data_IF_370026404719
#
_entry.id   IF_370026404719
#
_cell.length_a   1.000
_cell.length_b   1.000
_cell.length_c   1.000
_cell.angle_alpha   90.00
_cell.angle_beta   90.00
_cell.angle_gamma   90.00
#
_symmetry.space_group_name_H-M   'P 1'
#
loop_
_entity.id
_entity.type
_entity.pdbx_description
1 polymer ?
#
# COMPACT_ATOMS: atom_id res chain seq x y z
N UNK A 1 -26.94 -17.42 8.10
CA UNK A 1 -26.51 -16.41 9.15
C UNK A 1 -25.01 -16.18 9.06
N UNK A 2 -24.79 -15.00 9.15
CA UNK A 2 -23.81 -14.73 8.71
C UNK A 2 -22.87 -14.31 9.94
N UNK A 3 -21.40 -14.36 9.82
CA UNK A 3 -20.44 -14.64 10.72
C UNK A 3 -19.95 -13.08 10.94
N UNK A 4 -19.63 -12.73 12.15
CA UNK A 4 -19.00 -11.29 12.19
C UNK A 4 -17.71 -11.21 11.48
N UNK A 5 -17.04 -12.30 11.05
CA UNK A 5 -16.38 -11.50 9.65
C UNK A 5 -16.70 -10.92 8.40
N UNK A 6 -17.77 -11.78 7.94
CA UNK A 6 -19.02 -11.18 6.70
C UNK A 6 -19.35 -9.75 6.80
N UNK A 7 -19.65 -9.56 8.19
CA UNK A 7 -20.10 -8.43 8.97
C UNK A 7 -18.87 -7.00 8.73
N UNK A 8 -17.97 -7.62 9.13
CA UNK A 8 -16.57 -6.32 8.41
C UNK A 8 -16.27 -6.56 7.26
N UNK A 9 -16.23 -7.57 6.26
CA UNK A 9 -16.03 -7.24 5.65
C UNK A 9 -16.78 -6.88 4.32
N UNK A 10 -18.62 -6.82 4.57
CA UNK A 10 -19.28 -5.91 3.99
C UNK A 10 -19.26 -4.76 4.34
N UNK A 11 -19.10 -4.39 5.99
CA UNK A 11 -18.72 -2.94 6.61
C UNK A 11 -17.63 -2.41 5.21
N UNK A 12 -16.21 -3.12 5.47
CA UNK A 12 -15.44 -2.39 4.79
C UNK A 12 -15.67 -2.40 3.23
N UNK A 13 -15.94 -3.03 2.37
CA UNK A 13 -16.80 -2.70 1.20
C UNK A 13 -17.71 -2.04 1.10
N UNK A 14 -18.58 -1.38 1.50
CA UNK A 14 -19.71 -0.85 1.35
C UNK A 14 -19.51 0.04 2.30
N UNK A 15 -18.78 0.61 3.53
CA UNK A 15 -18.95 2.28 4.39
C UNK A 15 -17.60 3.10 3.56
N UNK A 16 -17.47 3.81 3.39
CA UNK A 16 -16.06 4.41 3.43
C UNK A 16 -15.78 4.87 4.20
N UNK A 17 -14.40 4.41 4.95
CA UNK A 17 -14.21 4.44 6.27
C UNK A 17 -12.75 5.40 6.15
N UNK A 18 -11.88 5.85 4.93
CA UNK A 18 -11.12 6.36 4.78
C UNK A 18 -11.11 7.63 3.98
N UNK A 19 -10.95 8.67 4.66
CA UNK A 19 -10.94 10.20 4.59
C UNK A 19 -9.66 11.10 4.04
N UNK A 20 -9.68 11.73 2.72
CA UNK A 20 -9.02 12.61 2.61
C UNK A 20 -8.58 13.81 3.78
N UNK A 21 -7.53 14.03 4.61
CA UNK A 21 -7.34 14.81 5.24
C UNK A 21 -6.48 16.53 4.79
N UNK A 22 -5.17 15.69 4.05
CA UNK A 22 -4.30 16.70 3.62
C UNK A 22 -3.84 16.81 2.01
N UNK A 23 -3.24 17.58 1.05
CA UNK A 23 -2.62 17.35 -0.21
C UNK A 23 -1.60 18.32 0.22
N UNK A 24 -0.33 18.07 -0.23
CA UNK A 24 0.51 19.05 -0.86
C UNK A 24 1.48 18.57 -1.64
N UNK A 25 1.88 19.17 -2.95
CA UNK A 25 3.53 19.03 -3.48
C UNK A 25 4.68 19.09 -2.66
N UNK A 26 5.36 18.04 -2.88
CA UNK A 26 6.79 17.78 -2.20
C UNK A 26 7.24 17.60 -3.41
N UNK A 27 8.69 18.16 -3.06
CA UNK A 27 10.19 17.92 -3.55
C UNK A 27 10.56 16.57 -3.00
N UNK A 28 11.13 15.62 -3.77
CA UNK A 28 12.26 14.38 -3.76
C UNK A 28 13.06 14.71 -4.25
N UNK A 29 14.42 13.39 -3.87
CA UNK A 29 15.33 13.33 -4.72
C UNK A 29 14.80 12.71 -5.97
N UNK A 30 13.40 11.99 -6.12
CA UNK A 30 12.74 11.49 -7.19
C UNK A 30 12.06 12.51 -8.21
N UNK A 31 12.08 13.75 -7.74
CA UNK A 31 11.10 14.85 -8.35
C UNK A 31 10.06 14.89 -7.94
N UNK A 32 8.77 15.57 -7.94
CA UNK A 32 8.04 15.82 -7.55
C UNK A 32 7.12 15.12 -7.23
N UNK A 33 6.16 14.90 -6.09
CA UNK A 33 5.10 13.88 -5.93
C UNK A 33 3.98 14.55 -5.60
N UNK A 34 2.92 14.40 -5.62
CA UNK A 34 1.39 15.03 -4.49
C UNK A 34 1.84 14.06 -3.49
N UNK A 35 1.84 14.68 -2.32
CA UNK A 35 1.82 13.89 -0.93
C UNK A 35 0.30 14.30 -0.86
N UNK A 36 -0.58 13.11 0.08
CA UNK A 36 -1.76 13.13 0.27
C UNK A 36 -1.91 12.26 1.56
N UNK A 37 -2.80 12.80 2.20
CA UNK A 37 -2.70 11.92 3.91
C UNK A 37 -4.33 11.57 3.65
N UNK A 38 -4.76 10.69 4.40
CA UNK A 38 -5.65 9.68 4.48
C UNK A 38 -6.14 9.59 5.59
N UNK A 39 -6.92 9.80 6.74
CA UNK A 39 -7.02 9.26 8.22
C UNK A 39 -8.33 7.92 7.88
N UNK A 40 -8.40 7.10 9.03
CA UNK A 40 -9.11 6.09 9.20
C UNK A 40 -10.07 6.01 10.10
N UNK A 41 -11.35 6.42 9.72
CA UNK A 41 -12.10 6.93 11.04
C UNK A 41 -12.27 5.66 12.02
N UNK A 42 -12.21 4.44 12.01
CA UNK A 42 -12.25 3.25 12.44
C UNK A 42 -10.98 3.06 13.29
N UNK A 43 -9.83 3.15 12.66
CA UNK A 43 -8.66 2.69 13.17
C UNK A 43 -8.10 3.64 13.54
N UNK A 44 -8.10 4.74 13.51
CA UNK A 44 -7.57 6.22 13.31
C UNK A 44 -6.18 6.47 13.04
N UNK A 45 -5.81 5.36 12.48
CA UNK A 45 -4.56 5.03 11.52
C UNK A 45 -3.91 6.58 10.74
N UNK A 46 -3.42 6.73 10.06
CA UNK A 46 -3.14 8.01 8.89
C UNK A 46 -2.57 7.04 7.88
N UNK A 47 -3.21 7.19 7.07
CA UNK A 47 -2.19 6.51 5.45
C UNK A 47 -1.54 7.63 4.88
N UNK A 48 -0.63 7.37 4.10
CA UNK A 48 0.00 8.20 3.48
C UNK A 48 -0.03 7.87 1.97
N UNK A 49 -0.11 8.44 0.86
CA UNK A 49 -0.07 7.94 -0.66
C UNK A 49 0.63 9.46 -1.17
N UNK A 50 2.09 8.55 -2.08
CA UNK A 50 3.03 9.75 -3.28
C UNK A 50 1.94 9.61 -4.48
N UNK A 51 1.65 10.31 -5.03
CA UNK A 51 1.10 10.50 -6.28
C UNK A 51 2.41 11.17 -7.09
N UNK A 52 2.27 10.64 -8.27
CA UNK A 52 2.95 11.54 -9.78
C UNK A 52 2.12 10.94 -10.73
N UNK A 53 2.03 12.27 -11.18
CA UNK A 53 1.09 12.26 -12.39
C UNK A 53 -0.29 12.23 -12.82
N UNK A 54 -0.76 12.17 -14.39
CA UNK A 54 -2.45 12.24 -14.17
C UNK A 54 -3.20 10.40 -14.19
N UNK A 55 -4.04 10.26 -12.80
CA UNK A 55 -4.70 9.11 -13.03
C UNK A 55 -5.83 9.34 -13.68
N UNK A 56 -5.68 8.38 -14.67
CA UNK A 56 -7.08 7.98 -15.28
C UNK A 56 -7.79 6.57 -14.94
N UNK A 57 -9.45 6.54 -15.66
CA UNK A 57 -9.78 5.45 -15.24
C UNK A 57 -9.71 4.12 -16.49
N UNK A 58 -9.29 4.87 -17.44
CA UNK A 58 -9.30 3.97 -18.50
C UNK A 58 -7.82 3.50 -18.87
N UNK A 59 -6.93 3.44 -18.21
CA UNK A 59 -5.21 3.24 -18.48
C UNK A 59 -5.42 2.54 -16.79
N UNK A 60 -4.37 1.40 -16.99
CA UNK A 60 -3.91 0.70 -16.00
C UNK A 60 -2.94 1.61 -14.96
N UNK A 61 -2.20 1.68 -13.82
CA UNK A 61 -2.00 2.63 -12.81
C UNK A 61 -1.21 1.65 -11.93
N UNK A 62 0.37 2.48 -12.04
CA UNK A 62 1.48 1.77 -11.17
C UNK A 62 1.50 2.03 -10.18
N UNK A 63 1.23 0.85 -8.96
CA UNK A 63 0.78 1.02 -7.64
C UNK A 63 1.38 0.37 -6.67
N UNK A 64 2.08 0.47 -5.94
CA UNK A 64 2.61 0.35 -5.07
C UNK A 64 1.88 0.16 -3.28
N UNK A 65 1.32 -0.67 -2.50
CA UNK A 65 1.40 -0.53 -1.07
C UNK A 65 2.04 -1.70 -0.71
N UNK A 66 2.60 -0.73 0.84
CA UNK A 66 3.04 -1.03 1.94
C UNK A 66 3.05 -0.82 2.86
N UNK A 67 3.29 -1.67 4.16
CA UNK A 67 4.25 -0.63 5.46
C UNK A 67 5.16 0.10 5.21
N UNK A 68 5.27 0.91 6.18
CA UNK A 68 6.92 1.44 6.50
C UNK A 68 7.51 0.47 7.07
N UNK A 69 8.76 0.07 6.69
CA UNK A 69 9.38 -0.54 7.60
C UNK A 69 10.97 -0.12 7.29
N UNK A 70 11.35 0.59 8.43
CA UNK A 70 12.17 1.62 9.40
C UNK A 70 13.72 0.79 8.73
N UNK A 71 14.10 -0.62 9.08
CA UNK A 71 15.23 -1.69 8.44
C UNK A 71 15.29 -1.36 7.31
N UNK A 72 14.23 -1.53 6.13
CA UNK A 72 14.14 -2.27 4.81
C UNK A 72 14.57 -0.85 4.34
N UNK A 73 13.59 0.69 4.43
CA UNK A 73 13.19 1.25 3.77
C UNK A 73 14.35 2.92 4.20
N UNK A 74 14.78 2.49 5.47
CA UNK A 74 15.45 3.63 6.12
C UNK A 74 16.93 3.15 5.82
N UNK A 75 17.60 2.05 6.39
CA UNK A 75 18.71 1.49 6.62
C UNK A 75 19.27 0.77 5.90
N UNK A 76 18.20 0.65 4.71
CA UNK A 76 18.40 -0.49 3.74
C UNK A 76 19.13 -2.06 3.99
N UNK A 77 18.81 -2.40 5.12
CA UNK A 77 19.56 -4.05 5.21
C UNK A 77 18.97 -5.17 4.45
N UNK A 78 19.62 -5.68 3.52
CA UNK A 78 20.20 -6.44 2.32
C UNK A 78 19.42 -8.15 2.89
N UNK A 79 19.07 -7.72 4.11
CA UNK A 79 18.62 -9.27 4.69
C UNK A 79 17.29 -9.99 3.99
N UNK A 80 16.50 -8.49 3.72
CA UNK A 80 15.33 -8.07 3.27
C UNK A 80 14.58 -8.99 1.86
N UNK A 81 15.87 -9.27 0.75
CA UNK A 81 16.04 -10.05 -0.29
C UNK A 81 15.61 -8.58 -1.26
N UNK A 82 15.12 -8.95 -2.77
CA UNK A 82 14.69 -8.90 -3.61
C UNK A 82 13.38 -7.64 -3.71
N UNK A 83 13.06 -7.10 -2.24
CA UNK A 83 11.58 -6.48 -2.40
C UNK A 83 11.91 -5.57 -2.83
N UNK A 84 10.65 -4.61 -2.64
CA UNK A 84 10.97 -3.46 -3.54
C UNK A 84 10.74 -2.41 -2.35
N UNK A 85 11.89 -1.38 -2.16
CA UNK A 85 12.04 -0.73 -0.97
C UNK A 85 11.39 0.90 -1.32
N UNK A 86 10.87 2.03 -0.73
CA UNK A 86 10.43 2.90 -0.64
C UNK A 86 10.96 3.69 -1.69
N UNK A 87 12.34 3.64 -1.67
CA UNK A 87 12.76 4.43 -2.82
C UNK A 87 12.78 3.87 -4.01
N UNK A 88 13.17 2.46 -4.24
CA UNK A 88 12.59 2.01 -5.52
C UNK A 88 11.67 2.34 -6.37
N UNK A 89 10.47 1.67 -5.54
CA UNK A 89 9.38 2.35 -6.08
C UNK A 89 9.11 3.62 -6.13
N UNK A 90 9.45 4.55 -5.60
CA UNK A 90 9.65 6.10 -6.06
C UNK A 90 10.35 6.15 -7.17
N UNK A 91 11.37 5.53 -7.35
CA UNK A 91 12.38 5.64 -8.71
C UNK A 91 11.85 5.37 -9.97
N UNK A 92 10.91 3.85 -9.62
CA UNK A 92 9.93 3.03 -10.80
C UNK A 92 9.05 4.39 -11.24
N UNK A 93 8.39 4.76 -10.49
CA UNK A 93 7.35 5.68 -10.48
C UNK A 93 7.49 7.09 -11.47
N UNK A 94 8.86 7.66 -10.53
CA UNK A 94 9.65 9.23 -11.42
C UNK A 94 9.57 8.79 -12.75
N UNK A 95 9.92 7.42 -13.12
CA UNK A 95 10.38 7.17 -14.49
C UNK A 95 9.68 6.85 -15.24
N UNK A 96 8.60 6.15 -14.69
CA UNK A 96 7.20 5.91 -15.04
C UNK A 96 6.64 7.17 -15.99
N UNK A 97 6.88 8.09 -14.95
CA UNK A 97 6.02 9.64 -15.56
C UNK A 97 4.19 9.87 -14.76
N UNK A 98 3.96 8.88 -14.13
CA UNK A 98 2.75 8.44 -13.29
C UNK A 98 2.97 7.05 -12.67
N UNK A 99 1.90 7.14 -11.03
CA UNK A 99 1.58 6.10 -10.41
C UNK A 99 1.90 6.58 -9.27
N UNK A 100 1.01 5.56 -8.60
CA UNK A 100 1.03 5.75 -6.74
C UNK A 100 1.52 5.15 -5.88
N UNK A 101 2.10 5.25 -4.71
CA UNK A 101 2.92 4.50 -3.58
C UNK A 101 1.76 4.89 -2.28
N UNK A 102 0.77 3.81 -1.63
CA UNK A 102 0.42 3.78 -0.66
C UNK A 102 0.85 3.41 0.54
N UNK A 103 1.19 3.98 1.83
CA UNK A 103 2.06 3.34 2.76
C UNK A 103 0.68 3.50 3.89
N UNK A 104 0.48 2.38 3.97
CA UNK A 104 -0.74 1.91 4.81
C UNK A 104 -0.07 1.78 6.73
N UNK A 105 -0.82 2.13 7.43
CA UNK A 105 -0.47 2.23 8.45
C UNK A 105 1.06 2.99 8.73
N UNK A 106 0.94 4.45 8.55
CA UNK A 106 2.70 5.11 9.19
C UNK A 106 2.44 4.82 10.97
N UNK A 107 1.39 3.86 11.30
CA UNK A 107 1.39 3.23 12.59
C UNK A 107 3.04 2.74 13.42
N UNK A 108 2.83 4.04 14.00
CA UNK A 108 3.90 3.87 15.03
C UNK A 108 3.79 2.77 16.30
N UNK A 109 4.01 1.62 15.90
CA UNK A 109 4.34 0.54 16.93
C UNK A 109 5.70 0.50 17.40
N UNK A 110 6.00 1.29 18.36
CA UNK A 110 7.10 1.16 18.90
C UNK A 110 7.94 -0.28 18.78
N UNK A 111 6.68 -0.98 18.84
CA UNK A 111 6.93 -2.78 19.39
C UNK A 111 7.30 -3.58 17.86
N UNK A 112 7.58 -2.78 16.72
CA UNK A 112 7.59 -3.46 15.08
C UNK A 112 9.03 -3.95 15.27
N UNK A 113 10.16 -2.77 15.54
CA UNK A 113 11.71 -2.99 15.15
C UNK A 113 12.23 -4.22 15.95
N UNK A 114 11.77 -4.82 17.21
CA UNK A 114 12.37 -5.57 18.08
C UNK A 114 11.52 -7.26 17.26
N UNK A 115 10.63 -7.11 16.39
CA UNK A 115 9.99 -8.03 16.25
C UNK A 115 10.53 -8.34 14.71
N UNK A 116 10.74 -7.31 14.13
CA UNK A 116 11.55 -7.11 12.57
C UNK A 116 13.17 -7.68 12.49
N UNK A 117 13.83 -7.40 13.47
CA UNK A 117 15.24 -8.12 13.95
C UNK A 117 15.02 -9.33 14.65
N UNK A 118 14.12 -9.78 14.79
CA UNK A 118 13.81 -11.28 15.20
C UNK A 118 13.72 -11.96 13.83
N UNK A 119 12.82 -11.39 12.69
CA UNK A 119 12.47 -12.01 12.03
C UNK A 119 14.10 -11.99 10.64
N UNK A 120 14.97 -10.87 10.97
CA UNK A 120 16.06 -11.07 10.39
C UNK A 120 17.13 -12.32 10.82
N UNK A 121 16.77 -13.19 11.47
CA UNK A 121 17.35 -14.40 11.75
C UNK A 121 16.97 -15.30 11.61
N UNK A 122 15.54 -15.56 11.26
CA UNK A 122 14.86 -16.78 10.44
C UNK A 122 14.70 -16.13 9.10
N UNK A 123 15.31 -17.13 8.15
CA UNK A 123 15.50 -17.13 6.99
C UNK A 123 14.11 -16.69 6.08
N UNK A 124 13.93 -15.55 5.79
CA UNK A 124 13.05 -14.81 4.85
C UNK A 124 11.77 -15.03 3.95
N UNK A 125 12.13 -16.83 3.39
CA UNK A 125 11.69 -17.48 3.20
C UNK A 125 9.96 -17.99 3.17
N UNK A 126 9.70 -17.71 4.50
CA UNK A 126 8.53 -17.17 4.87
C UNK A 126 7.54 -16.93 5.25
N UNK A 127 8.27 -15.58 5.10
CA UNK A 127 7.21 -13.96 5.68
C UNK A 127 6.53 -13.87 4.87
N UNK A 128 6.18 -14.48 3.79
CA UNK A 128 5.10 -14.11 2.85
C UNK A 128 3.61 -14.31 3.46
N UNK A 129 3.63 -15.01 4.70
CA UNK A 129 2.56 -15.78 5.49
C UNK A 129 2.13 -15.00 6.30
N UNK A 130 2.43 -13.67 6.69
CA UNK A 130 1.79 -13.08 7.43
C UNK A 130 0.54 -12.71 7.38
N UNK A 131 -0.55 -13.63 7.94
CA UNK A 131 -1.69 -13.33 7.11
C UNK A 131 -2.45 -11.56 6.77
N UNK A 132 -2.60 -11.81 5.02
CA UNK A 132 -3.13 -10.74 4.92
C UNK A 132 -4.24 -10.09 5.53
N UNK A 133 -4.07 -8.84 6.09
CA UNK A 133 -4.66 -8.08 7.10
C UNK A 133 -6.12 -7.51 6.11
N UNK A 134 -6.97 -7.78 6.10
CA UNK A 134 -8.10 -7.88 5.33
C UNK A 134 -8.51 -5.96 5.63
N UNK A 135 -8.22 -5.61 7.01
CA UNK A 135 -8.33 -4.13 7.05
C UNK A 135 -7.67 -2.93 6.22
N UNK A 136 -6.22 -3.63 5.76
CA UNK A 136 -5.33 -2.91 5.33
C UNK A 136 -5.42 -2.87 3.88
N UNK A 137 -5.96 -4.18 3.54
CA UNK A 137 -6.44 -3.96 1.86
C UNK A 137 -7.82 -3.41 1.68
N UNK A 138 -8.17 -3.32 2.63
CA UNK A 138 -9.55 -2.43 2.49
C UNK A 138 -9.34 -1.07 2.23
N UNK A 139 -8.63 -0.48 3.25
CA UNK A 139 -8.22 1.29 3.38
C UNK A 139 -7.36 1.22 2.10
N UNK A 140 -6.45 0.32 1.93
CA UNK A 140 -5.78 1.02 0.56
C UNK A 140 -6.36 0.41 -0.69
N UNK A 141 -7.22 -0.21 -0.61
CA UNK A 141 -8.53 -0.48 -1.84
C UNK A 141 -9.46 0.55 -2.03
N UNK A 142 -10.00 1.45 -1.32
CA UNK A 142 -10.89 2.45 -0.58
C UNK A 142 -10.17 3.82 -1.25
N UNK A 143 -8.92 3.97 -1.19
CA UNK A 143 -7.94 4.99 -0.91
C UNK A 143 -7.97 4.91 -3.00
N UNK A 144 -7.58 3.70 -3.55
CA UNK A 144 -7.24 3.79 -4.94
C UNK A 144 -8.62 3.88 -5.53
N UNK A 145 -9.63 3.66 -4.80
CA UNK A 145 -11.06 4.51 -5.53
C UNK A 145 -11.33 6.19 -5.55
N UNK A 146 -11.13 6.26 -4.16
CA UNK A 146 -10.80 7.56 -4.00
C UNK A 146 -10.27 8.13 -5.09
N UNK A 147 -9.01 7.85 -5.54
CA UNK A 147 -8.12 8.64 -6.22
C UNK A 147 -8.25 8.27 -7.63
N UNK A 148 -9.67 7.14 -8.30
CA UNK A 148 -10.09 7.07 -9.52
C UNK A 148 -9.28 5.68 -10.14
N UNK A 149 -9.16 5.38 -9.68
CA UNK A 149 -7.87 3.92 -10.22
C UNK A 149 -9.19 2.91 -10.22
N UNK A 150 -8.81 2.36 -11.57
CA UNK A 150 -9.91 1.29 -11.68
C UNK A 150 -9.17 0.20 -11.82
N UNK A 151 -7.82 -0.01 -12.78
CA UNK A 151 -6.76 -1.06 -13.29
C UNK A 151 -5.46 -0.67 -12.67
N UNK A 152 -5.02 -1.58 -11.92
CA UNK A 152 -3.69 -1.91 -10.97
C UNK A 152 -2.45 -2.86 -12.31
N UNK A 153 -1.69 -1.89 -12.02
CA UNK A 153 -0.02 -2.85 -12.57
C UNK A 153 0.49 -2.67 -10.76
N UNK A 154 0.09 -3.91 -10.28
CA UNK A 154 1.04 -3.89 -8.90
C UNK A 154 2.17 -4.51 -8.75
N UNK A 155 3.18 -3.33 -7.92
CA UNK A 155 4.80 -3.56 -7.77
C UNK A 155 4.87 -4.75 -6.30
N UNK A 156 4.88 -5.94 -6.67
CA UNK A 156 5.02 -7.00 -5.40
C UNK A 156 5.02 -8.24 -6.05
N UNK A 157 5.06 -9.37 -5.29
CA UNK A 157 5.11 -10.52 -5.09
C UNK A 157 3.19 -10.77 -5.78
N UNK A 158 3.32 -11.99 -7.04
CA UNK A 158 2.10 -12.25 -7.06
C UNK A 158 0.88 -13.36 -6.00
N UNK A 159 0.29 -12.01 -5.34
CA UNK A 159 -0.51 -12.47 -4.44
C UNK A 159 -2.30 -12.33 -5.11
N UNK A 160 -2.83 -13.21 -4.84
CA UNK A 160 -4.26 -13.19 -4.81
C UNK A 160 -4.61 -12.40 -4.04
N UNK A 161 -5.72 -10.89 -4.37
CA UNK A 161 -6.36 -10.53 -3.18
C UNK A 161 -7.91 -10.47 -3.50
N UNK A 162 -8.32 -11.50 -3.42
CA UNK A 162 -10.31 -11.82 -3.99
C UNK A 162 -10.62 -10.33 -3.48
N UNK A 163 -10.77 -9.66 -2.55
CA UNK A 163 -11.76 -8.79 -2.04
C UNK A 163 -11.32 -7.22 -2.90
N UNK A 164 -10.31 -7.57 -3.31
CA UNK A 164 -10.42 -6.22 -4.03
C UNK A 164 -11.23 -6.05 -5.60
N UNK A 165 -11.92 -6.95 -5.67
CA UNK A 165 -12.59 -6.64 -7.07
C UNK A 165 -13.70 -6.41 -6.36
N UNK A 166 -14.50 -6.61 -5.11
CA UNK A 166 -15.70 -5.82 -4.50
C UNK A 166 -15.44 -3.89 -4.04
N UNK A 167 -13.93 -3.66 -4.39
CA UNK A 167 -13.94 -2.36 -4.97
C UNK A 167 -14.25 -1.80 -6.24
N UNK A 168 -14.39 -2.57 -7.37
CA UNK A 168 -14.74 -1.94 -8.38
C UNK A 168 -12.59 -1.76 -9.07
N UNK A 169 -12.03 -2.44 -8.30
CA UNK A 169 -10.55 -2.83 -8.61
C UNK A 169 -9.93 -3.89 -9.54
N UNK A 170 -9.33 -3.85 -9.94
CA UNK A 170 -9.12 -5.11 -10.89
C UNK A 170 -7.27 -4.98 -11.02
N UNK A 171 -6.38 -5.94 -11.09
CA UNK A 171 -5.00 -6.21 -10.63
C UNK A 171 -4.88 -6.99 -12.06
N UNK A 172 -4.41 -6.20 -13.29
CA UNK A 172 -3.97 -6.48 -14.43
C UNK A 172 -2.78 -7.01 -15.18
N UNK A 173 -1.53 -6.50 -13.78
CA UNK A 173 -0.14 -6.91 -14.29
C UNK A 173 0.33 -7.50 -12.63
N UNK A 174 1.87 -8.17 -12.78
CA UNK A 174 2.34 -8.07 -11.25
C UNK A 174 3.38 -7.58 -12.21
N UNK A 175 4.63 -6.75 -11.07
CA UNK A 175 5.87 -5.97 -11.64
C UNK A 175 6.41 -6.68 -10.15
N UNK A 176 7.29 -7.67 -10.68
CA UNK A 176 8.78 -8.05 -9.46
C UNK A 176 10.11 -7.02 -9.36
N UNK A 177 10.97 -6.80 -8.22
CA UNK A 177 11.81 -6.50 -8.39
C UNK A 177 12.94 -7.44 -8.94
#
# INVERSE_FOLDING_TARGET
IGTIADLINYRIINEQTVEKIEQKIVNTEFGKFSLILYKDSITHETHVVFKKGKITKSKPVLVRVQQTNVLHDLLKIDEFGSRWSLSDAMKKISKAGSGLIILIDGGHSKDKIPEEIKLLKKSYKNASQVGIDVRRIGAGSQILRDLGVKKIILMGSQTRYPSISGFGLEVTKYIQK
#
